data_IF_337327401098
#
_entry.id   IF_337327401098
#
_cell.length_a   1.000
_cell.length_b   1.000
_cell.length_c   1.000
_cell.angle_alpha   90.00
_cell.angle_beta   90.00
_cell.angle_gamma   90.00
#
_symmetry.space_group_name_H-M   'P 1'
#
loop_
_entity.id
_entity.type
_entity.pdbx_description
1 polymer ?
#
# COMPACT_ATOMS: atom_id res chain seq x y z
N UNK A 1 19.27 -12.52 0.43
CA UNK A 1 18.52 -13.08 1.45
C UNK A 1 18.32 -12.18 2.38
N UNK A 2 18.83 -11.62 3.16
CA UNK A 2 18.59 -10.53 4.38
C UNK A 2 17.70 -9.30 4.14
N UNK A 3 17.86 -8.78 2.69
CA UNK A 3 17.55 -7.71 2.29
C UNK A 3 16.14 -7.91 1.89
N UNK A 4 15.55 -8.97 1.27
CA UNK A 4 14.47 -9.55 0.88
C UNK A 4 13.67 -9.72 1.72
N UNK A 5 13.77 -10.48 2.87
CA UNK A 5 13.51 -10.59 4.33
C UNK A 5 13.23 -9.38 5.11
N UNK A 6 13.67 -8.36 5.06
CA UNK A 6 13.72 -6.46 5.83
C UNK A 6 12.36 -6.41 4.67
N UNK A 7 12.27 -6.36 3.14
CA UNK A 7 11.48 -5.85 2.13
C UNK A 7 10.10 -6.63 2.52
N UNK A 8 9.54 -7.68 2.79
CA UNK A 8 8.40 -8.66 3.14
C UNK A 8 8.17 -7.88 4.76
N UNK A 9 9.13 -7.93 5.77
CA UNK A 9 8.80 -7.63 7.27
C UNK A 9 8.10 -5.99 7.27
N UNK A 10 9.11 -5.02 5.95
CA UNK A 10 8.31 -3.71 5.72
C UNK A 10 6.56 -3.91 4.93
N UNK A 11 6.50 -4.68 4.04
CA UNK A 11 5.25 -5.41 3.84
C UNK A 11 3.80 -5.96 4.64
N UNK A 12 4.53 -6.43 5.54
CA UNK A 12 3.42 -7.11 7.00
C UNK A 12 3.21 -5.98 7.49
N UNK A 13 4.04 -4.62 7.99
CA UNK A 13 3.96 -3.60 8.77
C UNK A 13 2.87 -2.78 8.12
N UNK A 14 2.43 -2.71 6.96
CA UNK A 14 1.35 -2.03 6.65
C UNK A 14 0.17 -2.48 6.82
N UNK A 15 -0.21 -3.57 7.23
CA UNK A 15 -1.37 -4.54 7.77
C UNK A 15 -1.41 -3.62 9.19
N UNK A 16 -0.75 -3.58 10.17
CA UNK A 16 -1.34 -2.66 11.54
C UNK A 16 -1.52 -1.26 11.55
N UNK A 17 -0.83 -0.57 10.65
CA UNK A 17 -0.81 0.93 10.10
C UNK A 17 -2.45 1.25 9.76
N UNK A 18 -2.86 0.10 8.57
CA UNK A 18 -3.90 0.14 8.07
C UNK A 18 -5.02 0.12 9.00
N UNK A 19 -4.97 -1.18 9.82
CA UNK A 19 -5.60 -1.17 11.41
C UNK A 19 -6.01 0.23 12.09
N UNK A 20 -4.39 0.45 12.66
CA UNK A 20 -4.43 1.68 13.35
C UNK A 20 -5.12 2.77 12.46
N UNK A 21 -5.32 3.26 11.22
CA UNK A 21 -5.53 4.54 10.98
C UNK A 21 -6.81 3.99 10.89
N UNK A 22 -7.19 3.20 10.22
CA UNK A 22 -8.90 2.88 10.05
C UNK A 22 -9.94 3.34 11.32
N UNK A 23 -8.84 2.50 12.40
CA UNK A 23 -9.49 3.39 13.74
C UNK A 23 -9.34 4.83 13.98
N UNK A 24 -8.54 5.31 13.65
CA UNK A 24 -8.46 6.83 13.95
C UNK A 24 -8.87 7.51 12.92
N UNK A 25 -9.01 7.44 12.47
CA UNK A 25 -9.62 8.19 10.72
C UNK A 25 -10.53 7.95 10.23
N UNK A 26 -11.50 7.15 10.86
CA UNK A 26 -12.53 6.62 10.31
C UNK A 26 -13.23 7.76 9.31
N UNK A 27 -13.78 8.94 10.08
CA UNK A 27 -14.65 9.79 9.50
C UNK A 27 -13.85 10.44 7.96
N UNK A 28 -12.76 10.83 8.13
CA UNK A 28 -11.98 10.75 6.85
C UNK A 28 -12.19 10.13 5.76
N UNK A 29 -11.24 9.00 5.91
CA UNK A 29 -11.62 7.77 5.01
C UNK A 29 -12.63 7.60 4.67
N UNK A 30 -13.90 7.24 5.43
CA UNK A 30 -15.30 7.11 4.85
C UNK A 30 -15.87 8.20 3.69
N UNK A 31 -14.95 9.26 3.96
CA UNK A 31 -15.33 10.60 2.70
C UNK A 31 -14.36 10.53 1.94
N UNK A 32 -13.65 10.08 2.15
CA UNK A 32 -11.95 9.43 1.10
C UNK A 32 -12.32 8.36 0.69
N UNK A 33 -13.20 7.72 0.53
CA UNK A 33 -13.28 5.92 0.27
C UNK A 33 -12.86 5.81 -1.16
N UNK A 34 -13.87 6.71 -1.89
CA UNK A 34 -13.89 6.69 -3.66
C UNK A 34 -12.18 7.01 -3.98
N UNK A 35 -11.59 7.92 -3.00
CA UNK A 35 -10.53 8.69 -3.67
C UNK A 35 -9.21 7.48 -3.45
N UNK A 36 -9.13 7.07 -1.88
CA UNK A 36 -8.70 6.04 -1.74
C UNK A 36 -8.61 4.41 -3.21
N UNK A 37 -9.81 4.19 -3.29
CA UNK A 37 -9.86 2.83 -4.54
C UNK A 37 -9.25 3.46 -5.49
N UNK A 38 -9.30 4.15 -5.85
CA UNK A 38 -8.44 5.18 -7.29
C UNK A 38 -7.13 5.24 -6.81
N UNK A 39 -6.53 5.49 -5.76
CA UNK A 39 -5.05 5.14 -5.10
C UNK A 39 -4.94 3.77 -5.51
N UNK A 40 -5.73 2.36 -4.95
CA UNK A 40 -5.07 1.28 -5.10
C UNK A 40 -4.59 0.95 -6.29
N UNK A 41 -5.51 1.25 -6.93
CA UNK A 41 -5.91 0.88 -8.81
C UNK A 41 -4.48 1.89 -9.44
N UNK A 42 -4.06 2.95 -8.95
CA UNK A 42 -2.70 3.80 -9.88
C UNK A 42 -1.36 3.36 -8.99
N UNK A 43 -1.41 2.53 -7.61
CA UNK A 43 -0.20 2.22 -6.85
C UNK A 43 -0.31 0.63 -7.54
N UNK A 44 -1.03 0.01 -7.85
CA UNK A 44 -0.77 -1.45 -8.43
C UNK A 44 -0.73 -1.22 -10.05
N UNK A 45 -1.07 -0.34 -10.66
CA UNK A 45 -0.94 0.25 -12.23
C UNK A 45 0.53 0.53 -12.16
N UNK A 46 0.90 1.37 -11.51
CA UNK A 46 2.53 2.48 -11.16
C UNK A 46 3.54 0.63 -11.19
N UNK A 47 3.21 -0.05 -9.88
CA UNK A 47 4.29 -1.26 -9.78
C UNK A 47 4.00 -2.14 -10.97
N UNK A 48 2.92 -2.27 -11.74
CA UNK A 48 2.85 -3.20 -12.69
C UNK A 48 4.60 -2.44 -13.46
N UNK A 49 4.03 -1.17 -14.12
CA UNK A 49 4.79 -0.45 -14.85
C UNK A 49 6.09 -0.45 -14.30
N UNK A 50 6.42 0.13 -13.57
CA UNK A 50 7.64 -0.42 -13.08
C UNK A 50 8.46 -1.78 -13.17
N UNK A 51 7.70 -2.63 -13.33
CA UNK A 51 8.49 -3.98 -13.37
C UNK A 51 9.11 -3.81 -14.26
N UNK A 52 8.40 -3.60 -15.72
CA UNK A 52 9.09 -3.40 -17.24
C UNK A 52 10.37 -2.41 -17.51
N UNK A 53 10.23 -1.27 -16.42
CA UNK A 53 11.04 -0.18 -16.38
C UNK A 53 12.37 -0.71 -16.01
N UNK A 54 13.48 -0.26 -16.39
CA UNK A 54 14.96 -0.42 -15.80
C UNK A 54 15.41 0.64 -14.89
N UNK A 55 15.06 0.74 -13.97
CA UNK A 55 15.35 1.34 -13.03
C UNK A 55 16.23 1.10 -11.82
N UNK A 56 17.22 1.82 -11.21
CA UNK A 56 17.96 1.69 -10.19
C UNK A 56 17.69 1.36 -8.67
N UNK A 57 16.24 2.19 -8.65
CA UNK A 57 15.31 1.75 -7.94
C UNK A 57 14.25 1.28 -7.96
N UNK A 58 13.99 0.41 -8.58
CA UNK A 58 12.53 -0.58 -8.54
C UNK A 58 12.12 -1.35 -7.53
N UNK A 59 13.15 -1.62 -7.12
CA UNK A 59 12.74 -2.59 -6.14
C UNK A 59 12.12 -2.17 -5.08
N UNK A 60 13.10 -1.30 -4.22
CA UNK A 60 12.02 -0.07 -3.45
C UNK A 60 11.26 0.27 -3.55
N UNK A 61 10.89 1.05 -4.88
CA UNK A 61 9.68 1.59 -5.10
C UNK A 61 8.25 1.13 -5.58
N UNK A 62 8.70 -0.25 -5.95
CA UNK A 62 7.68 -1.08 -6.05
C UNK A 62 7.22 -1.55 -4.52
N UNK A 63 7.95 -2.16 -3.59
CA UNK A 63 7.88 -2.17 -2.11
C UNK A 63 7.03 -1.62 -1.77
N UNK A 64 7.04 0.05 -1.44
CA UNK A 64 6.55 0.69 -1.21
C UNK A 64 5.09 1.09 -1.75
N UNK A 65 5.01 0.61 -3.12
CA UNK A 65 3.31 0.96 -3.31
C UNK A 65 2.65 -0.77 -3.37
N UNK A 66 3.45 -1.49 -2.98
CA UNK A 66 2.93 -2.53 -2.58
C UNK A 66 2.51 -2.48 -0.75
N UNK A 67 3.22 -2.00 -0.09
CA UNK A 67 2.69 -1.64 0.82
C UNK A 67 1.84 -0.92 1.59
N UNK A 68 2.09 0.37 0.62
CA UNK A 68 0.55 1.39 0.32
C UNK A 68 -0.40 0.74 -0.31
N UNK A 69 -0.74 0.14 -0.74
CA UNK A 69 -1.59 -0.45 -1.60
C UNK A 69 -2.19 -1.50 -0.27
N UNK A 70 -1.38 -2.31 0.67
CA UNK A 70 -2.17 -3.55 0.71
C UNK A 70 -2.78 -2.34 2.66
N UNK A 71 -1.64 -1.49 2.90
CA UNK A 71 -2.12 -0.53 4.21
C UNK A 71 -3.64 -0.15 3.92
N UNK A 72 -4.04 0.71 2.28
CA UNK A 72 -5.44 0.80 1.61
C UNK A 72 -6.58 -0.03 1.80
N UNK A 73 -5.84 -1.01 0.80
CA UNK A 73 -7.04 -2.51 1.24
C UNK A 73 -7.43 -2.92 2.41
N UNK A 74 -6.85 -2.79 3.50
CA UNK A 74 -7.20 -3.19 5.28
C UNK A 74 -7.71 -1.81 5.17
N UNK A 75 -7.37 -0.56 5.13
CA UNK A 75 -8.30 0.37 5.79
C UNK A 75 -9.91 0.64 5.16
N UNK A 76 -10.00 0.17 3.47
CA UNK A 76 -11.47 0.13 3.31
C UNK A 76 -12.57 -1.28 3.79
N UNK A 77 -11.21 -1.91 3.89
CA UNK A 77 -12.29 -3.75 4.11
C UNK A 77 -12.88 -3.49 5.46
N UNK A 78 -11.64 -2.49 6.14
CA UNK A 78 -12.93 -2.37 8.12
C UNK A 78 -13.47 -1.43 7.92
N UNK A 79 -13.66 -0.33 6.84
CA UNK A 79 -14.65 0.81 6.75
C UNK A 79 -15.84 0.48 6.29
N UNK A 80 -16.01 -0.49 5.30
CA UNK A 80 -16.64 -1.10 5.10
C UNK A 80 -18.16 -1.61 5.79
#
# INVERSE_FOLDING_TARGET
>A
MIKELIYLIIILFGIPVGLFLAKTCKEEIKAWNKRLKILIICCFLIGIFLFFVDFQYKIPIIITLSWMTITFLIIIFRIR
#
